data_IF_651642517845
#
_entry.id   IF_651642517845
#
_cell.length_a   1.000
_cell.length_b   1.000
_cell.length_c   1.000
_cell.angle_alpha   90.00
_cell.angle_beta   90.00
_cell.angle_gamma   90.00
#
_symmetry.space_group_name_H-M   'P 1'
#
loop_
_entity.id
_entity.type
_entity.pdbx_description
1 polymer ?
#
# COMPACT_ATOMS: atom_id res chain seq x y z
N UNK A 1 -69.25 -48.40 9.28
CA UNK A 1 -68.51 -47.85 8.70
C UNK A 1 -68.90 -46.00 9.69
N UNK A 2 -67.37 -46.05 10.82
CA UNK A 2 -67.75 -44.75 11.21
C UNK A 2 -66.43 -44.50 11.44
N UNK A 3 -66.01 -43.64 10.82
CA UNK A 3 -64.56 -42.61 11.27
C UNK A 3 -64.72 -41.47 11.94
N UNK A 4 -64.47 -41.91 13.51
CA UNK A 4 -64.28 -40.44 14.47
C UNK A 4 -63.11 -39.75 13.87
N UNK A 5 -62.97 -38.26 13.28
CA UNK A 5 -62.00 -37.96 13.60
C UNK A 5 -61.83 -36.77 14.19
N UNK A 6 -60.86 -36.92 15.46
CA UNK A 6 -60.68 -35.91 16.78
C UNK A 6 -59.98 -34.20 16.45
N UNK A 7 -60.25 -33.52 16.99
CA UNK A 7 -59.98 -32.58 17.90
C UNK A 7 -58.82 -31.52 16.51
N UNK A 8 -59.65 -30.25 16.70
CA UNK A 8 -58.77 -29.17 16.57
C UNK A 8 -59.31 -28.11 17.47
N UNK A 9 -59.01 -27.75 18.94
CA UNK A 9 -58.56 -26.98 19.93
C UNK A 9 -58.17 -26.14 19.46
N UNK A 10 -58.14 -24.26 19.86
CA UNK A 10 -57.42 -23.59 19.95
C UNK A 10 -57.62 -22.67 18.65
N UNK A 11 -58.56 -21.92 18.62
CA UNK A 11 -58.51 -20.33 18.15
C UNK A 11 -58.49 -19.43 19.11
N UNK A 12 -58.02 -20.24 20.47
CA UNK A 12 -58.34 -18.98 21.51
C UNK A 12 -56.77 -18.83 22.40
N UNK A 13 -55.76 -18.80 21.95
CA UNK A 13 -54.97 -17.78 22.96
C UNK A 13 -54.79 -16.75 22.45
N UNK A 14 -55.59 -15.84 23.51
CA UNK A 14 -55.61 -14.44 23.42
C UNK A 14 -54.11 -13.82 23.19
N UNK A 15 -54.08 -13.12 22.19
CA UNK A 15 -52.73 -12.02 22.09
C UNK A 15 -52.63 -12.05 23.65
N UNK A 16 -51.24 -12.13 24.13
CA UNK A 16 -50.96 -12.07 25.34
C UNK A 16 -50.78 -10.25 25.30
N UNK A 17 -51.16 -9.90 26.58
CA UNK A 17 -51.02 -8.15 26.71
C UNK A 17 -49.60 -8.05 26.73
N UNK A 18 -48.19 -8.62 26.13
CA UNK A 18 -47.45 -8.29 26.08
C UNK A 18 -47.27 -7.95 24.38
N UNK A 19 -47.97 -8.95 24.09
CA UNK A 19 -47.93 -8.78 22.19
C UNK A 19 -48.65 -7.90 21.67
N UNK A 20 -49.62 -7.17 22.39
CA UNK A 20 -49.93 -6.07 22.24
C UNK A 20 -49.58 -4.81 22.17
N UNK A 21 -48.67 -4.98 23.87
CA UNK A 21 -47.92 -4.31 23.97
C UNK A 21 -46.70 -3.38 23.19
N UNK A 22 -46.33 -4.97 22.21
CA UNK A 22 -45.30 -4.61 21.56
C UNK A 22 -45.60 -4.37 20.27
N UNK A 23 -46.99 -4.21 19.82
CA UNK A 23 -47.40 -3.68 18.75
C UNK A 23 -47.95 -2.50 18.61
N UNK A 24 -48.70 -2.04 19.68
CA UNK A 24 -47.87 -0.67 20.22
C UNK A 24 -46.91 -0.08 20.02
N UNK A 25 -46.12 -0.15 20.82
CA UNK A 25 -44.64 0.28 20.61
C UNK A 25 -43.97 0.37 19.16
N UNK A 26 -44.51 -0.57 18.06
CA UNK A 26 -43.80 -0.64 16.89
C UNK A 26 -44.80 -0.10 15.81
N UNK A 27 -46.20 0.81 16.46
CA UNK A 27 -47.24 1.28 15.52
C UNK A 27 -46.52 2.46 15.70
N UNK A 28 -46.12 3.07 17.18
CA UNK A 28 -45.59 4.51 17.29
C UNK A 28 -44.65 4.67 16.86
N UNK A 29 -44.96 6.21 15.98
CA UNK A 29 -43.57 6.96 14.94
C UNK A 29 -42.28 6.53 15.70
N UNK A 30 -41.01 6.46 14.73
CA UNK A 30 -39.65 6.42 15.06
C UNK A 30 -39.28 7.26 15.50
N UNK A 31 -39.69 8.76 15.23
CA UNK A 31 -39.41 9.72 15.70
C UNK A 31 -39.74 10.31 17.10
N UNK A 32 -40.77 9.56 17.64
CA UNK A 32 -41.27 9.76 18.96
C UNK A 32 -40.50 9.23 19.59
N UNK A 33 -40.01 8.08 19.86
CA UNK A 33 -39.31 6.71 20.65
C UNK A 33 -38.04 6.94 20.61
N UNK A 34 -36.91 8.08 20.24
CA UNK A 34 -35.94 8.40 20.02
C UNK A 34 -35.20 9.17 20.74
N UNK A 35 -34.27 8.86 22.09
CA UNK A 35 -34.05 10.19 22.89
C UNK A 35 -33.33 11.09 22.45
N UNK A 36 -32.53 11.44 21.45
CA UNK A 36 -31.50 11.57 20.74
C UNK A 36 -31.87 11.91 19.47
N UNK A 37 -33.03 11.96 19.10
CA UNK A 37 -33.24 13.12 17.71
C UNK A 37 -32.99 14.01 17.35
N UNK A 38 -31.55 14.24 16.52
CA UNK A 38 -31.00 15.31 15.81
C UNK A 38 -31.71 16.48 15.38
N UNK A 39 -33.50 15.94 14.99
CA UNK A 39 -34.10 16.92 14.01
C UNK A 39 -35.07 17.34 14.76
N UNK A 40 -35.38 17.08 16.36
CA UNK A 40 -35.86 17.89 17.02
C UNK A 40 -35.57 19.13 17.67
N UNK A 41 -36.57 20.13 17.56
CA UNK A 41 -35.99 21.76 17.93
C UNK A 41 -35.22 21.26 19.54
N UNK A 42 -35.84 20.79 20.25
CA UNK A 42 -35.42 21.03 21.68
C UNK A 42 -33.86 20.13 21.70
N UNK A 43 -32.96 19.07 20.59
CA UNK A 43 -32.05 18.57 21.22
C UNK A 43 -30.81 19.76 20.47
N UNK A 44 -31.13 21.12 19.29
CA UNK A 44 -30.53 21.85 19.39
C UNK A 44 -29.75 22.80 20.75
N UNK A 45 -30.84 23.36 21.02
CA UNK A 45 -31.40 23.54 22.65
C UNK A 45 -30.30 22.95 24.03
N UNK A 46 -30.43 22.00 23.92
CA UNK A 46 -29.78 20.83 24.68
C UNK A 46 -28.59 20.47 24.22
N UNK A 47 -27.86 20.57 23.17
CA UNK A 47 -26.73 20.36 22.54
C UNK A 47 -26.29 22.11 23.09
N UNK A 48 -26.45 23.19 22.41
CA UNK A 48 -26.14 24.35 22.70
C UNK A 48 -25.79 24.47 24.21
N UNK A 49 -26.68 23.76 25.16
CA UNK A 49 -25.98 24.08 26.82
C UNK A 49 -24.93 23.56 27.27
N UNK A 50 -24.76 21.62 26.63
CA UNK A 50 -23.89 21.01 26.88
C UNK A 50 -22.78 21.90 26.36
N UNK A 51 -22.53 22.94 25.22
CA UNK A 51 -21.29 23.20 24.75
C UNK A 51 -20.64 24.51 25.43
N UNK A 52 -21.72 24.89 26.02
CA UNK A 52 -21.33 26.07 26.90
C UNK A 52 -20.83 25.68 28.01
N UNK A 53 -21.11 24.60 28.62
CA UNK A 53 -20.05 24.25 29.40
C UNK A 53 -18.80 23.89 29.18
N UNK A 54 -18.56 23.59 27.74
CA UNK A 54 -17.13 23.42 27.93
C UNK A 54 -16.44 24.93 26.90
N UNK A 55 -16.18 25.59 27.79
CA UNK A 55 -15.38 27.11 27.67
C UNK A 55 -14.10 26.74 26.90
N UNK A 56 -14.08 25.62 26.17
CA UNK A 56 -12.79 25.38 25.29
C UNK A 56 -12.69 25.95 24.25
N UNK A 57 -14.10 26.31 23.48
CA UNK A 57 -14.37 26.62 22.01
C UNK A 57 -13.75 28.27 22.13
N UNK A 58 -13.17 29.12 22.92
CA UNK A 58 -12.55 30.63 23.51
C UNK A 58 -11.05 30.24 23.21
N UNK A 59 -10.86 29.60 23.56
CA UNK A 59 -8.86 28.59 24.13
C UNK A 59 -8.69 28.09 22.51
N UNK A 60 -9.92 27.07 22.50
CA UNK A 60 -9.31 26.56 20.84
C UNK A 60 -9.17 27.66 19.38
N UNK A 61 -9.85 28.28 19.74
CA UNK A 61 -9.96 29.64 18.77
C UNK A 61 -8.87 30.61 18.95
N UNK A 62 -8.08 30.85 19.92
CA UNK A 62 -7.17 31.31 20.17
C UNK A 62 -5.70 31.03 20.47
N UNK A 63 -5.54 29.53 20.50
CA UNK A 63 -4.56 28.64 19.93
C UNK A 63 -4.57 28.00 18.71
N UNK A 64 -5.39 27.81 17.95
CA UNK A 64 -5.25 27.46 16.39
C UNK A 64 -5.12 29.28 15.44
N UNK A 65 -5.39 30.44 16.04
CA UNK A 65 -5.61 32.02 15.33
C UNK A 65 -3.80 31.82 15.54
N UNK A 66 -3.41 31.49 17.17
CA UNK A 66 -2.05 32.22 17.34
C UNK A 66 -0.54 30.70 16.69
N UNK A 67 -1.27 29.57 16.84
CA UNK A 67 -0.05 29.00 15.67
C UNK A 67 -0.82 28.28 14.74
N UNK A 68 -1.67 28.33 13.99
CA UNK A 68 -2.15 27.99 12.76
C UNK A 68 -1.42 28.61 11.97
N UNK A 69 -0.96 29.78 11.74
CA UNK A 69 0.18 30.64 10.60
C UNK A 69 1.35 29.84 10.87
N UNK A 70 2.19 29.52 11.79
CA UNK A 70 3.12 28.79 11.81
C UNK A 70 3.68 27.90 11.55
N UNK A 71 1.98 26.87 11.51
CA UNK A 71 1.77 25.43 10.90
C UNK A 71 1.75 25.60 9.38
N UNK A 72 0.96 26.61 9.09
CA UNK A 72 1.09 26.84 7.46
C UNK A 72 2.30 26.90 6.56
N UNK A 73 2.69 28.03 7.41
CA UNK A 73 4.16 28.55 6.96
C UNK A 73 5.55 27.10 7.10
N UNK A 74 4.79 26.50 8.12
CA UNK A 74 6.11 24.76 7.99
C UNK A 74 5.53 24.34 6.67
N UNK A 75 4.45 24.01 6.60
CA UNK A 75 4.24 23.03 5.60
C UNK A 75 4.55 23.98 3.84
N UNK A 76 4.44 25.80 3.73
CA UNK A 76 4.91 25.93 2.55
C UNK A 76 6.24 26.15 2.46
N UNK A 77 6.54 26.11 3.82
CA UNK A 77 8.16 25.68 3.42
C UNK A 77 8.65 23.96 3.19
N UNK A 78 8.30 23.45 3.84
CA UNK A 78 7.92 21.83 3.37
C UNK A 78 7.62 21.68 1.51
N UNK A 79 6.98 22.43 1.18
CA UNK A 79 6.22 22.10 0.04
C UNK A 79 7.05 23.25 -1.08
N UNK A 80 7.44 24.13 -0.63
CA UNK A 80 8.47 25.17 -1.60
C UNK A 80 10.14 23.94 -1.68
N UNK A 81 10.07 23.33 -0.54
CA UNK A 81 11.37 22.09 -0.69
C UNK A 81 11.01 20.98 -2.19
N UNK A 82 9.55 20.62 -2.19
CA UNK A 82 9.70 19.64 -3.06
C UNK A 82 9.39 19.95 -4.91
N UNK A 83 9.43 21.65 -4.93
CA UNK A 83 8.97 22.19 -5.74
C UNK A 83 10.51 21.98 -6.71
N UNK A 84 11.88 21.94 -5.95
CA UNK A 84 12.84 22.00 -6.36
C UNK A 84 13.42 20.48 -6.77
N UNK A 85 12.52 19.80 -7.50
CA UNK A 85 13.22 19.06 -7.90
C UNK A 85 13.61 18.93 -9.11
N UNK A 86 14.69 19.44 -9.43
CA UNK A 86 15.23 19.49 -10.81
C UNK A 86 15.84 17.86 -10.69
N UNK A 87 15.09 17.22 -11.64
CA UNK A 87 15.47 16.17 -11.92
C UNK A 87 16.01 15.53 -12.68
N UNK A 88 17.21 16.11 -12.59
CA UNK A 88 18.32 16.11 -13.66
C UNK A 88 19.78 15.67 -12.62
N UNK A 89 19.99 16.38 -11.43
CA UNK A 89 21.35 16.06 -11.05
C UNK A 89 21.33 15.40 -9.87
N UNK A 90 19.99 15.46 -9.10
CA UNK A 90 20.06 14.11 -7.87
C UNK A 90 20.01 12.68 -8.80
N UNK A 91 19.26 12.84 -9.39
CA UNK A 91 19.03 11.80 -10.43
C UNK A 91 20.09 11.24 -11.16
N UNK A 92 21.47 11.94 -11.92
CA UNK A 92 22.40 11.68 -11.94
C UNK A 92 23.55 11.30 -11.15
N UNK A 93 24.03 11.68 -9.72
CA UNK A 93 24.33 11.30 -8.71
C UNK A 93 24.08 9.98 -7.80
N UNK A 94 22.38 9.92 -8.21
CA UNK A 94 22.33 8.17 -7.59
C UNK A 94 22.33 7.64 -8.57
N UNK A 95 22.39 7.18 -9.65
CA UNK A 95 22.33 6.49 -10.77
C UNK A 95 24.10 6.21 -10.70
N UNK A 96 24.91 7.35 -10.56
CA UNK A 96 26.35 7.57 -10.45
C UNK A 96 26.85 6.52 -9.32
N UNK A 97 26.18 6.40 -8.37
CA UNK A 97 26.33 6.06 -6.44
C UNK A 97 25.89 4.19 -7.05
N UNK A 98 24.29 4.30 -7.79
CA UNK A 98 24.21 2.82 -8.39
C UNK A 98 24.62 1.97 -8.74
N UNK A 99 25.21 2.81 -9.77
CA UNK A 99 26.50 1.69 -10.52
C UNK A 99 27.51 1.50 -10.01
N UNK A 100 28.49 2.09 -9.09
CA UNK A 100 29.40 2.12 -8.39
C UNK A 100 29.21 0.68 -7.57
N UNK A 101 27.70 0.97 -6.42
CA UNK A 101 27.72 -0.36 -5.91
C UNK A 101 26.67 -1.66 -6.26
N UNK A 102 26.59 -1.65 -7.78
CA UNK A 102 26.67 -2.84 -8.64
C UNK A 102 27.66 -3.31 -8.75
N UNK A 103 28.77 -2.18 -9.10
CA UNK A 103 30.44 -2.97 -9.59
C UNK A 103 31.10 -2.92 -8.58
N UNK A 104 30.70 -2.79 -7.51
CA UNK A 104 31.33 -3.44 -6.06
C UNK A 104 31.08 -4.80 -5.84
N UNK A 105 29.60 -5.04 -5.79
CA UNK A 105 29.14 -5.91 -5.20
C UNK A 105 28.97 -6.90 -6.16
N UNK A 106 29.37 -7.11 -7.70
CA UNK A 106 29.05 -8.44 -8.93
C UNK A 106 30.29 -8.13 -9.84
N UNK A 107 31.01 -7.45 -9.80
CA UNK A 107 32.18 -7.01 -10.42
C UNK A 107 32.92 -8.34 -10.67
N UNK A 108 32.66 -9.19 -9.80
CA UNK A 108 33.90 -10.49 -9.39
C UNK A 108 32.82 -11.94 -10.45
N UNK A 109 31.40 -11.68 -10.57
CA UNK A 109 30.64 -13.06 -10.97
C UNK A 109 29.79 -12.64 -12.67
N UNK A 110 30.00 -10.85 -12.93
CA UNK A 110 28.97 -11.28 -13.79
C UNK A 110 29.73 -9.38 -14.81
N UNK A 111 29.56 -9.97 -16.50
CA UNK A 111 30.31 -8.78 -17.05
C UNK A 111 29.93 -7.39 -16.77
N UNK A 112 30.53 -6.45 -16.78
CA UNK A 112 30.68 -5.01 -16.76
C UNK A 112 28.86 -4.29 -17.52
N UNK A 113 29.15 -4.62 -18.89
CA UNK A 113 28.08 -4.93 -20.31
C UNK A 113 26.81 -4.80 -19.38
N UNK A 114 26.59 -5.87 -18.48
CA UNK A 114 25.21 -6.41 -18.12
C UNK A 114 24.70 -5.34 -16.93
N UNK A 115 25.79 -5.09 -15.93
CA UNK A 115 25.59 -3.84 -14.49
C UNK A 115 25.08 -2.90 -14.82
N UNK A 116 26.22 -2.24 -16.21
CA UNK A 116 25.73 -0.73 -16.63
C UNK A 116 24.26 -0.81 -17.38
N UNK A 117 23.81 -1.89 -18.24
CA UNK A 117 22.80 -1.98 -18.78
C UNK A 117 21.66 -1.80 -17.88
N UNK A 118 21.50 -2.84 -16.71
CA UNK A 118 20.66 -2.67 -15.80
C UNK A 118 20.29 -1.60 -14.96
N UNK A 119 21.69 -0.96 -14.47
CA UNK A 119 21.85 -0.32 -13.19
C UNK A 119 20.64 1.51 -14.37
N UNK A 120 21.22 1.22 -15.71
CA UNK A 120 21.08 2.71 -16.05
C UNK A 120 19.43 1.99 -16.40
N UNK A 121 19.46 1.25 -16.77
CA UNK A 121 17.56 0.91 -17.17
C UNK A 121 16.54 1.32 -15.76
N UNK A 122 17.30 0.77 -15.10
CA UNK A 122 16.24 0.83 -13.70
C UNK A 122 16.11 1.79 -12.98
N UNK A 123 17.06 2.94 -13.37
CA UNK A 123 16.71 4.18 -13.23
C UNK A 123 15.53 5.31 -13.47
N UNK A 124 15.54 5.11 -15.41
CA UNK A 124 15.05 5.35 -16.16
C UNK A 124 13.51 4.78 -15.65
N UNK A 125 13.58 3.31 -15.47
CA UNK A 125 12.10 2.74 -15.40
C UNK A 125 12.10 2.93 -13.83
N UNK A 126 12.70 3.09 -12.68
CA UNK A 126 12.00 3.46 -11.43
C UNK A 126 11.05 4.82 -11.25
N UNK A 127 10.87 5.68 -12.34
CA UNK A 127 10.17 6.72 -12.65
C UNK A 127 8.62 6.45 -12.71
N UNK A 128 8.80 5.15 -13.45
CA UNK A 128 7.29 4.96 -13.82
C UNK A 128 6.65 3.87 -12.64
N UNK A 129 5.22 3.98 -12.76
CA UNK A 129 3.87 3.51 -11.70
C UNK A 129 3.71 2.32 -12.20
N UNK A 130 4.82 1.49 -12.61
CA UNK A 130 4.74 -0.11 -13.18
C UNK A 130 4.56 -0.92 -11.69
N UNK A 131 4.20 -1.93 -12.39
CA UNK A 131 4.32 -2.98 -11.12
C UNK A 131 5.99 -3.36 -10.70
N UNK A 132 6.44 -4.01 -9.73
CA UNK A 132 7.65 -3.82 -9.28
C UNK A 132 8.26 -5.42 -10.83
N UNK A 133 7.29 -6.56 -10.65
CA UNK A 133 7.50 -7.42 -11.83
C UNK A 133 7.87 -7.16 -13.08
N UNK A 134 6.93 -6.26 -13.61
CA UNK A 134 7.21 -5.45 -15.19
C UNK A 134 8.53 -4.84 -15.08
N UNK A 135 8.61 -4.10 -14.08
CA UNK A 135 10.17 -2.82 -14.13
C UNK A 135 10.99 -3.96 -13.89
N UNK A 136 10.95 -5.39 -13.62
CA UNK A 136 12.48 -6.09 -13.31
C UNK A 136 12.70 -7.31 -15.05
N UNK A 137 11.26 -7.33 -15.41
CA UNK A 137 11.46 -8.20 -16.68
C UNK A 137 12.07 -7.02 -17.86
N UNK A 138 11.51 -5.61 -17.78
CA UNK A 138 12.26 -4.60 -18.99
C UNK A 138 13.15 -4.15 -18.57
N UNK A 139 13.75 -4.27 -17.44
CA UNK A 139 15.22 -4.07 -17.38
C UNK A 139 16.01 -5.65 -17.70
N UNK A 140 15.31 -6.77 -17.55
CA UNK A 140 16.44 -7.99 -17.42
C UNK A 140 16.11 -8.14 -19.41
N UNK A 141 15.05 -7.09 -19.83
CA UNK A 141 15.19 -7.45 -21.40
C UNK A 141 16.06 -6.87 -22.28
N UNK A 142 16.51 -5.83 -21.61
CA UNK A 142 17.72 -5.12 -21.99
C UNK A 142 18.75 -5.89 -22.40
N UNK A 143 19.24 -6.86 -21.86
CA UNK A 143 20.65 -7.77 -21.62
C UNK A 143 20.09 -9.13 -22.35
N UNK A 144 18.81 -9.89 -22.32
CA UNK A 144 18.45 -10.83 -22.80
C UNK A 144 16.90 -10.47 -23.78
N UNK A 145 17.38 -10.22 -24.69
CA UNK A 145 16.26 -9.24 -25.48
C UNK A 145 15.31 -10.60 -26.49
N UNK A 146 15.74 -11.94 -26.45
CA UNK A 146 15.57 -13.38 -27.24
C UNK A 146 14.36 -13.67 -26.00
N UNK A 147 14.41 -13.56 -24.78
CA UNK A 147 13.36 -14.28 -23.55
C UNK A 147 11.86 -13.76 -24.19
N UNK A 148 11.13 -14.62 -23.71
CA UNK A 148 9.96 -13.83 -24.16
C UNK A 148 9.12 -13.15 -22.65
N UNK A 149 8.73 -12.10 -22.70
CA UNK A 149 8.06 -11.29 -21.84
C UNK A 149 7.65 -12.13 -20.41
N UNK A 150 6.92 -13.05 -20.87
CA UNK A 150 5.53 -14.12 -20.48
C UNK A 150 6.37 -14.98 -19.31
N UNK A 151 7.62 -15.50 -19.85
CA UNK A 151 8.66 -16.22 -19.10
C UNK A 151 9.15 -15.62 -18.26
N UNK A 152 10.29 -14.58 -18.11
CA UNK A 152 10.37 -13.82 -17.77
C UNK A 152 9.79 -13.21 -16.49
N UNK A 153 8.50 -13.02 -16.88
CA UNK A 153 6.97 -12.50 -15.35
C UNK A 153 7.28 -13.96 -14.80
N UNK A 154 7.45 -15.04 -15.47
CA UNK A 154 7.16 -16.32 -14.53
C UNK A 154 8.17 -16.43 -13.32
N UNK A 155 9.93 -16.05 -13.96
CA UNK A 155 10.90 -16.24 -13.11
C UNK A 155 10.89 -14.99 -12.31
N UNK A 156 10.34 -13.62 -12.19
CA UNK A 156 10.53 -12.67 -12.29
C UNK A 156 8.76 -12.94 -10.20
N UNK A 157 8.01 -14.01 -10.10
CA UNK A 157 7.19 -13.99 -9.64
C UNK A 157 7.79 -13.91 -8.26
N UNK A 158 8.65 -14.95 -7.87
CA UNK A 158 9.57 -15.25 -6.63
C UNK A 158 9.89 -14.07 -5.95
N UNK A 159 10.61 -12.81 -6.53
CA UNK A 159 11.05 -11.00 -6.60
C UNK A 159 9.72 -10.60 -6.17
N UNK A 160 8.15 -10.16 -7.29
CA UNK A 160 7.73 -9.67 -7.27
C UNK A 160 6.38 -9.84 -6.39
N UNK A 161 5.71 -11.09 -5.94
CA UNK A 161 5.35 -11.55 -5.22
C UNK A 161 5.36 -12.20 -3.57
N UNK A 162 6.39 -11.73 -3.37
CA UNK A 162 6.94 -12.27 -1.92
C UNK A 162 6.06 -11.29 -0.52
N UNK A 163 5.00 -12.60 -0.31
CA UNK A 163 4.06 -11.83 0.58
C UNK A 163 4.67 -11.85 2.28
N UNK A 164 5.93 -12.26 2.18
CA UNK A 164 6.71 -12.56 3.29
C UNK A 164 8.39 -12.63 3.20
N UNK A 165 8.56 -11.07 3.22
CA UNK A 165 9.91 -10.42 2.85
C UNK A 165 11.06 -11.64 2.36
N UNK A 166 10.58 -12.60 1.68
CA UNK A 166 11.21 -13.48 0.70
C UNK A 166 11.75 -13.03 -0.14
N UNK A 167 11.65 -12.14 -1.15
CA UNK A 167 12.27 -11.64 -2.26
C UNK A 167 13.95 -11.58 -2.11
N UNK A 168 13.70 -10.72 -0.60
CA UNK A 168 15.20 -10.31 -0.65
C UNK A 168 16.42 -11.25 0.01
N UNK A 169 15.59 -12.72 0.38
CA UNK A 169 16.57 -13.51 0.78
C UNK A 169 16.37 -14.73 -0.47
N UNK A 170 15.72 -14.60 -1.38
CA UNK A 170 15.73 -15.25 -2.61
C UNK A 170 16.67 -14.74 -3.78
N UNK A 171 16.79 -13.23 -3.54
CA UNK A 171 18.19 -12.39 -4.43
C UNK A 171 19.00 -12.90 -3.48
N UNK A 172 19.34 -12.85 -2.22
CA UNK A 172 20.70 -13.39 -1.36
C UNK A 172 20.80 -14.74 -2.27
N UNK A 173 19.81 -15.54 -1.87
CA UNK A 173 20.12 -16.86 -2.53
C UNK A 173 20.40 -17.50 -3.70
N UNK A 174 20.21 -16.41 -4.60
CA UNK A 174 20.45 -16.79 -5.58
C UNK A 174 22.39 -16.45 -6.18
N UNK A 175 22.40 -15.27 -5.45
CA UNK A 175 23.53 -14.54 -5.80
C UNK A 175 24.79 -15.28 -5.29
N UNK A 176 24.54 -16.08 -3.79
CA UNK A 176 25.06 -16.61 -3.28
C UNK A 176 25.70 -18.04 -3.98
N UNK A 177 24.73 -18.22 -4.68
CA UNK A 177 24.86 -19.55 -5.81
C UNK A 177 25.99 -19.32 -7.02
N UNK A 178 25.61 -17.94 -7.19
CA UNK A 178 26.58 -17.69 -8.74
C UNK A 178 27.99 -17.21 -8.12
N UNK A 179 27.95 -16.51 -6.87
CA UNK A 179 29.63 -16.29 -6.42
C UNK A 179 30.52 -17.56 -6.16
N UNK A 180 30.02 -18.93 -6.06
CA UNK A 180 30.43 -19.92 -6.58
C UNK A 180 30.87 -20.46 -8.33
N UNK A 181 30.42 -20.06 -8.91
CA UNK A 181 30.50 -20.30 -10.21
C UNK A 181 30.65 -19.35 -11.10
N UNK A 182 31.77 -19.66 -12.34
CA UNK A 182 31.96 -18.70 -13.48
C UNK A 182 31.13 -17.87 -14.34
N UNK A 183 30.35 -17.06 -14.64
CA UNK A 183 29.11 -16.69 -15.38
C UNK A 183 29.56 -17.16 -16.52
N UNK A 184 30.04 -17.32 -17.37
CA UNK A 184 30.64 -18.40 -18.63
C UNK A 184 29.80 -19.92 -18.78
N UNK A 185 29.96 -20.42 -17.15
CA UNK A 185 29.16 -21.45 -16.97
C UNK A 185 28.33 -21.89 -16.64
N UNK A 186 27.18 -20.77 -16.86
CA UNK A 186 25.57 -20.47 -16.43
C UNK A 186 25.07 -20.69 -17.27
N UNK A 187 23.66 -21.57 -16.91
CA UNK A 187 22.39 -21.78 -17.92
C UNK A 187 22.23 -20.58 -18.39
N UNK A 188 21.15 -20.61 -19.44
CA UNK A 188 20.77 -18.85 -19.56
C UNK A 188 19.38 -18.72 -18.96
N UNK A 189 18.89 -19.66 -18.08
CA UNK A 189 18.11 -19.75 -17.33
C UNK A 189 18.37 -18.99 -16.07
N UNK A 190 19.63 -19.52 -16.24
CA UNK A 190 20.25 -19.28 -14.52
C UNK A 190 20.83 -17.72 -14.81
N UNK A 191 21.37 -17.46 -16.00
CA UNK A 191 21.44 -16.24 -16.02
C UNK A 191 20.69 -14.76 -16.09
N UNK A 192 19.68 -15.80 -16.52
CA UNK A 192 18.34 -14.72 -16.17
C UNK A 192 17.76 -14.49 -15.27
N UNK A 193 18.14 -15.56 -14.13
CA UNK A 193 17.84 -15.32 -12.75
C UNK A 193 19.00 -14.35 -11.95
N UNK A 194 19.76 -14.51 -12.55
CA UNK A 194 21.08 -13.51 -11.56
C UNK A 194 20.50 -12.28 -12.02
N UNK A 195 19.94 -12.14 -13.68
CA UNK A 195 19.92 -10.60 -14.02
C UNK A 195 18.66 -9.98 -13.18
N UNK A 196 17.48 -10.78 -12.88
CA UNK A 196 16.90 -10.28 -12.55
C UNK A 196 16.93 -10.05 -10.93
N UNK A 197 17.37 -10.80 -10.19
CA UNK A 197 18.26 -10.93 -9.02
C UNK A 197 19.31 -9.47 -8.88
N UNK A 198 19.88 -9.00 -9.47
CA UNK A 198 21.04 -7.96 -9.55
C UNK A 198 19.96 -6.34 -10.08
N UNK A 199 18.76 -6.82 -11.04
CA UNK A 199 17.72 -5.85 -10.94
C UNK A 199 16.76 -5.24 -9.91
N UNK A 200 15.97 -6.49 -9.91
CA UNK A 200 15.43 -6.59 -8.19
C UNK A 200 16.36 -5.66 -7.03
N UNK A 201 17.91 -5.78 -6.62
CA UNK A 201 18.97 -4.98 -5.61
C UNK A 201 18.91 -4.07 -6.23
N UNK A 202 19.22 -3.41 -7.66
CA UNK A 202 19.40 -2.27 -8.10
C UNK A 202 17.68 -1.34 -7.78
N UNK A 203 16.97 -1.58 -7.78
CA UNK A 203 15.53 -1.45 -7.26
C UNK A 203 15.28 -1.10 -6.25
N UNK A 204 15.66 -1.92 -4.88
CA UNK A 204 15.39 -1.79 -3.68
C UNK A 204 16.67 -0.58 -3.24
N UNK A 205 17.57 -0.47 -3.79
CA UNK A 205 18.37 0.29 -3.23
C UNK A 205 18.46 1.79 -4.01
N UNK A 206 17.47 1.96 -4.90
CA UNK A 206 16.83 3.14 -5.32
C UNK A 206 15.89 3.40 -4.29
N UNK A 207 14.80 2.91 -3.94
CA UNK A 207 13.49 2.89 -3.06
C UNK A 207 14.48 2.84 -1.91
N UNK A 208 15.87 2.70 -1.41
CA UNK A 208 16.27 2.96 -0.16
C UNK A 208 16.85 4.01 0.17
N UNK A 209 17.14 4.62 -1.25
CA UNK A 209 18.01 5.91 -1.32
C UNK A 209 16.21 6.94 -0.86
N UNK A 210 15.85 6.57 -1.44
CA UNK A 210 14.15 7.93 -1.29
C UNK A 210 13.53 8.19 0.32
N UNK A 211 13.99 6.72 0.86
CA UNK A 211 13.73 6.70 2.03
C UNK A 211 14.20 7.37 3.61
N UNK A 212 15.55 7.62 2.86
CA UNK A 212 16.73 8.46 3.89
C UNK A 212 16.49 9.86 3.69
N UNK A 213 15.50 10.97 2.75
CA UNK A 213 15.34 12.06 2.81
C UNK A 213 13.98 12.36 3.58
#
# INVERSE_FOLDING_TARGET
>A
MTNKINRSEAFHSLLSSVDLELLETLLEPEDATYPWNPADEESEAYFQQLEQQFALQDWLQTELTARSPDFYHHLDTLWSGTTSCDNNTTSQGVVDHLQENLHTTFAASVPQIWLQAIGQKASEIFASQQSIGEQLVECVQTVLPNWEVEDLLVLARPFAYAMRSSGQQNAASVMHNVNHQDWTGLSEIEQAKVSLAIAYYALTQLNSGQTKV
#
